data_IF_567487688335
#
_entry.id   IF_567487688335
#
_cell.length_a   1.000
_cell.length_b   1.000
_cell.length_c   1.000
_cell.angle_alpha   90.00
_cell.angle_beta   90.00
_cell.angle_gamma   90.00
#
_symmetry.space_group_name_H-M   'P 1'
#
loop_
_entity.id
_entity.type
_entity.pdbx_description
1 polymer ?
#
# COMPACT_ATOMS: atom_id res chain seq x y z
N UNK A 1 12.45 -50.67 -12.16
CA UNK A 1 12.95 -49.53 -12.33
C UNK A 1 12.14 -48.48 -12.70
N UNK A 2 11.43 -47.50 -11.98
CA UNK A 2 10.05 -47.08 -12.68
C UNK A 2 10.34 -46.06 -13.32
N UNK A 3 9.92 -45.59 -14.87
CA UNK A 3 10.31 -44.59 -16.09
C UNK A 3 9.69 -43.58 -15.63
N UNK A 4 10.86 -42.20 -15.50
CA UNK A 4 10.44 -40.87 -15.49
C UNK A 4 9.94 -40.61 -16.60
N UNK A 5 8.45 -40.51 -16.40
CA UNK A 5 7.95 -39.71 -17.58
C UNK A 5 8.42 -37.93 -17.27
N UNK A 6 9.09 -37.51 -18.41
CA UNK A 6 9.61 -36.73 -19.11
C UNK A 6 8.45 -35.54 -19.43
N UNK A 7 8.15 -34.73 -18.18
CA UNK A 7 6.90 -33.85 -17.98
C UNK A 7 7.08 -32.63 -19.03
N UNK A 8 7.60 -32.75 -20.20
CA UNK A 8 8.30 -31.58 -21.22
C UNK A 8 7.32 -30.79 -21.12
N UNK A 9 7.08 -29.57 -20.29
CA UNK A 9 6.71 -28.34 -20.08
C UNK A 9 6.93 -27.53 -21.44
N UNK A 10 5.46 -27.74 -22.10
CA UNK A 10 5.18 -27.16 -23.77
C UNK A 10 5.21 -25.79 -22.99
N UNK A 11 5.99 -25.04 -23.22
CA UNK A 11 5.45 -23.62 -22.86
C UNK A 11 5.94 -22.65 -24.33
N UNK A 12 5.00 -21.44 -24.29
CA UNK A 12 4.60 -20.75 -24.96
C UNK A 12 5.74 -18.84 -24.61
N UNK A 13 6.16 -18.18 -25.64
CA UNK A 13 6.29 -17.18 -25.26
C UNK A 13 5.58 -15.89 -25.08
N UNK A 14 4.80 -15.16 -24.51
CA UNK A 14 4.03 -14.11 -24.99
C UNK A 14 4.12 -13.00 -24.21
N UNK A 15 4.09 -11.41 -25.01
CA UNK A 15 4.45 -10.45 -24.20
C UNK A 15 3.40 -10.09 -23.39
N UNK A 16 3.62 -8.99 -22.37
CA UNK A 16 2.30 -8.61 -21.13
C UNK A 16 1.88 -7.84 -21.54
N UNK A 17 0.24 -7.39 -21.70
CA UNK A 17 -0.30 -6.59 -22.19
C UNK A 17 0.11 -5.48 -21.26
N UNK A 18 0.92 -5.03 -20.19
CA UNK A 18 0.92 -4.34 -19.05
C UNK A 18 2.77 -3.70 -19.41
N UNK A 19 3.23 -4.73 -19.21
CA UNK A 19 5.14 -4.28 -19.07
C UNK A 19 5.71 -4.77 -20.08
N UNK A 20 5.24 -4.65 -21.58
CA UNK A 20 5.78 -5.33 -22.21
C UNK A 20 6.65 -6.65 -22.60
N UNK A 21 7.11 -6.78 -20.99
CA UNK A 21 7.76 -7.85 -21.22
C UNK A 21 7.69 -9.37 -21.56
N UNK A 22 8.18 -10.08 -22.34
CA UNK A 22 8.15 -11.29 -22.81
C UNK A 22 7.85 -12.55 -21.09
N UNK A 23 7.01 -13.44 -21.09
CA UNK A 23 7.06 -14.51 -20.33
C UNK A 23 6.44 -15.29 -20.79
N UNK A 24 6.50 -16.58 -20.05
CA UNK A 24 6.20 -17.84 -20.38
C UNK A 24 4.35 -18.55 -19.94
N UNK A 25 3.62 -18.56 -21.03
CA UNK A 25 2.60 -19.74 -20.87
C UNK A 25 2.13 -21.10 -20.90
N UNK A 26 1.74 -21.96 -19.73
CA UNK A 26 1.35 -23.46 -20.61
C UNK A 26 0.26 -23.52 -22.07
N UNK A 27 1.19 -24.32 -22.82
CA UNK A 27 0.63 -24.82 -24.48
C UNK A 27 -1.06 -25.04 -23.97
N UNK A 28 -1.82 -24.41 -24.51
CA UNK A 28 -3.17 -24.54 -24.41
C UNK A 28 -3.96 -23.55 -23.26
N UNK A 29 -3.28 -22.62 -22.97
CA UNK A 29 -3.84 -21.33 -22.09
C UNK A 29 -4.68 -20.71 -23.23
N UNK A 30 -5.88 -20.48 -22.68
CA UNK A 30 -6.64 -19.43 -23.79
C UNK A 30 -5.93 -18.17 -24.23
N UNK A 31 -5.14 -18.07 -25.19
CA UNK A 31 -4.75 -16.58 -25.87
C UNK A 31 -5.47 -15.15 -25.90
N UNK A 32 -7.45 -15.98 -25.74
CA UNK A 32 -8.17 -15.06 -25.98
C UNK A 32 -8.14 -13.93 -24.43
N UNK A 33 -7.42 -12.88 -24.35
CA UNK A 33 -7.70 -11.47 -23.46
C UNK A 33 -5.99 -10.91 -23.14
N UNK A 34 -6.12 -9.71 -22.64
CA UNK A 34 -4.58 -8.87 -22.16
C UNK A 34 -4.19 -10.17 -21.04
N UNK A 35 -3.35 -10.93 -21.75
CA UNK A 35 -2.44 -11.34 -20.98
C UNK A 35 -1.27 -10.63 -19.91
N UNK A 36 -1.62 -11.29 -18.93
CA UNK A 36 -0.52 -10.25 -17.79
C UNK A 36 0.23 -11.36 -17.13
N UNK A 37 2.17 -10.92 -17.32
CA UNK A 37 2.79 -11.49 -16.01
C UNK A 37 2.62 -11.89 -15.02
N UNK A 38 3.13 -12.77 -14.31
CA UNK A 38 2.77 -13.21 -13.04
C UNK A 38 3.56 -11.61 -11.73
N UNK A 39 4.56 -11.20 -12.38
CA UNK A 39 5.60 -9.89 -11.76
C UNK A 39 4.08 -8.80 -11.81
N UNK A 40 3.46 -8.31 -12.54
CA UNK A 40 2.49 -7.23 -12.54
C UNK A 40 1.55 -8.00 -11.95
N UNK A 41 0.71 -9.21 -11.69
CA UNK A 41 -0.07 -9.55 -10.88
C UNK A 41 0.57 -9.32 -9.08
N UNK A 42 1.72 -10.23 -8.82
CA UNK A 42 2.09 -9.51 -7.52
C UNK A 42 2.49 -8.62 -7.58
N UNK A 43 3.18 -7.32 -8.20
CA UNK A 43 2.54 -6.09 -7.81
C UNK A 43 1.46 -5.21 -7.99
N UNK A 44 0.19 -5.65 -8.78
CA UNK A 44 -1.16 -4.86 -7.98
C UNK A 44 -1.46 -5.95 -7.02
N UNK A 45 -1.45 -6.97 -6.54
CA UNK A 45 -1.63 -7.57 -5.50
C UNK A 45 -1.20 -6.39 -4.09
N UNK A 46 0.42 -6.60 -3.76
CA UNK A 46 1.35 -5.81 -3.28
C UNK A 46 0.43 -3.85 -2.79
N UNK A 47 0.20 -3.64 -4.26
CA UNK A 47 -0.50 -2.52 -4.32
C UNK A 47 -2.08 -2.08 -3.02
N UNK A 48 -2.93 -3.64 -3.85
CA UNK A 48 -3.79 -3.77 -3.01
C UNK A 48 -3.80 -3.54 -1.65
N UNK A 49 -2.97 -4.70 -1.13
CA UNK A 49 -2.35 -5.00 0.20
C UNK A 49 -1.99 -3.55 0.92
N UNK A 50 -1.65 -2.73 0.23
CA UNK A 50 -0.53 -1.47 0.79
C UNK A 50 -1.58 -0.69 0.78
N UNK A 51 -2.38 -0.57 0.02
CA UNK A 51 -3.66 0.71 -0.06
C UNK A 51 -5.08 -0.09 1.26
N UNK A 52 -4.90 -0.95 1.29
CA UNK A 52 -5.68 -1.67 2.87
C UNK A 52 -5.15 -0.98 3.60
N UNK A 53 -4.00 -1.51 3.96
CA UNK A 53 -3.08 -1.16 4.86
C UNK A 53 -3.32 0.48 5.28
N UNK A 54 -3.10 1.26 4.52
CA UNK A 54 -3.39 2.71 4.25
C UNK A 54 -4.50 2.69 4.81
N UNK A 55 -5.33 2.90 4.12
CA UNK A 55 -6.88 3.28 4.86
C UNK A 55 -7.32 2.80 5.97
N UNK A 56 -6.94 1.22 6.67
CA UNK A 56 -6.60 1.08 8.01
C UNK A 56 -5.97 1.95 9.01
N UNK A 57 -5.00 2.70 8.55
CA UNK A 57 -4.15 3.60 9.58
C UNK A 57 -4.55 5.28 9.39
N UNK A 58 -5.32 5.20 8.00
CA UNK A 58 -5.91 6.62 7.88
C UNK A 58 -7.17 6.94 8.99
N UNK A 59 -7.96 5.65 9.20
CA UNK A 59 -8.94 5.44 9.91
C UNK A 59 -8.78 5.50 11.68
N UNK A 60 -7.82 4.69 11.40
CA UNK A 60 -6.64 4.83 13.10
C UNK A 60 -6.65 6.41 13.24
N UNK A 61 -6.10 7.26 12.56
CA UNK A 61 -5.59 8.64 12.91
C UNK A 61 -6.78 9.73 12.79
N UNK A 62 -7.79 9.38 11.97
CA UNK A 62 -8.99 10.09 12.55
C UNK A 62 -10.26 9.92 13.59
N UNK A 63 -9.53 8.36 14.26
CA UNK A 63 -10.67 8.43 15.49
C UNK A 63 -9.28 9.18 16.37
N UNK A 64 -7.96 9.13 16.69
CA UNK A 64 -7.02 9.63 17.26
C UNK A 64 -7.63 11.07 17.43
N UNK A 65 -7.41 11.97 16.15
CA UNK A 65 -8.35 13.29 16.14
C UNK A 65 -9.36 13.42 16.45
N UNK A 66 -10.40 12.81 16.17
CA UNK A 66 -11.40 13.18 16.90
C UNK A 66 -11.60 12.76 18.36
N UNK A 67 -10.73 11.70 19.43
CA UNK A 67 -10.38 11.83 20.11
C UNK A 67 -9.78 13.09 21.18
N UNK A 68 -8.82 13.42 20.30
CA UNK A 68 -7.90 14.63 20.94
C UNK A 68 -9.05 15.82 20.94
N UNK A 69 -9.62 16.13 19.81
CA UNK A 69 -10.71 17.08 19.68
C UNK A 69 -11.95 17.09 21.54
N UNK A 70 -12.16 15.64 21.34
CA UNK A 70 -13.04 15.78 22.36
C UNK A 70 -12.10 16.34 23.76
N UNK A 71 -11.32 15.51 23.99
CA UNK A 71 -10.35 16.01 25.34
C UNK A 71 -9.55 17.57 25.22
N UNK A 72 -9.67 18.42 24.23
CA UNK A 72 -9.52 19.21 24.06
C UNK A 72 -10.74 20.23 24.34
N UNK A 73 -11.76 20.15 24.07
CA UNK A 73 -13.44 20.79 24.43
C UNK A 73 -13.31 20.44 26.24
N UNK A 74 -13.02 19.37 26.56
CA UNK A 74 -13.29 18.91 28.24
C UNK A 74 -11.79 19.70 28.89
N UNK A 75 -10.78 19.91 28.63
CA UNK A 75 -9.44 20.30 29.31
C UNK A 75 -9.92 21.78 29.49
N UNK A 76 -9.68 21.69 31.00
CA UNK A 76 -9.75 23.11 31.61
C UNK A 76 -8.59 23.74 31.94
N UNK A 77 -7.25 23.38 31.46
CA UNK A 77 -5.98 24.13 31.27
C UNK A 77 -5.44 24.66 30.02
N UNK A 78 -4.60 25.91 29.76
CA UNK A 78 -4.37 26.36 28.59
C UNK A 78 -3.10 25.47 28.18
N UNK A 79 -2.43 24.89 28.86
CA UNK A 79 -1.14 23.83 28.81
C UNK A 79 -1.75 22.73 28.28
N UNK A 80 -2.67 21.84 28.79
CA UNK A 80 -3.38 21.04 27.86
C UNK A 80 -4.18 20.73 27.35
N UNK A 81 -4.91 21.89 26.58
CA UNK A 81 -5.36 22.68 25.23
C UNK A 81 -3.91 22.75 24.24
N UNK A 82 -2.84 23.12 24.87
CA UNK A 82 -2.21 23.12 23.86
C UNK A 82 -1.58 21.93 23.13
N UNK A 83 -0.99 21.00 24.52
CA UNK A 83 -0.70 20.03 24.33
C UNK A 83 -2.00 18.97 22.99
N UNK A 84 -2.85 18.85 23.84
CA UNK A 84 -4.00 18.45 22.21
C UNK A 84 -4.32 18.81 20.91
N UNK A 85 -3.82 20.55 20.80
CA UNK A 85 -3.58 20.82 19.48
C UNK A 85 -2.42 20.25 18.77
N UNK A 86 -1.52 20.69 19.50
CA UNK A 86 -0.01 20.15 18.76
C UNK A 86 -0.62 18.17 18.25
N UNK A 87 -1.06 17.94 19.26
CA UNK A 87 -1.37 16.25 18.73
C UNK A 87 -2.28 16.06 17.39
N UNK A 88 -3.19 16.95 17.68
CA UNK A 88 -4.00 17.02 16.46
C UNK A 88 -3.44 17.65 15.03
N UNK A 89 -2.48 18.39 15.25
CA UNK A 89 -1.68 19.15 14.11
C UNK A 89 -0.88 17.90 13.64
N UNK A 90 0.04 17.32 14.02
CA UNK A 90 0.70 16.44 14.14
C UNK A 90 0.17 15.21 13.05
N UNK A 91 -1.14 14.77 13.72
CA UNK A 91 -2.02 13.45 12.92
C UNK A 91 -2.71 14.04 11.81
N UNK A 92 -3.14 15.63 11.64
CA UNK A 92 -3.39 15.92 10.23
C UNK A 92 -2.42 16.10 9.39
N UNK A 93 -1.01 16.51 9.94
CA UNK A 93 -0.33 16.64 8.85
C UNK A 93 0.17 15.44 8.58
N UNK A 94 0.76 14.00 9.11
CA UNK A 94 0.71 13.11 8.51
C UNK A 94 -0.28 12.54 7.93
N UNK A 95 -1.87 12.70 8.62
CA UNK A 95 -2.83 12.52 6.83
C UNK A 95 -2.71 12.91 5.84
N UNK A 96 -2.32 14.04 5.73
CA UNK A 96 -2.40 14.99 4.55
C UNK A 96 -1.04 14.07 3.55
N UNK A 97 0.07 13.85 4.12
CA UNK A 97 1.38 12.98 3.66
C UNK A 97 0.79 11.99 2.79
N UNK A 98 0.34 11.05 3.83
CA UNK A 98 -0.71 9.96 3.96
C UNK A 98 -1.25 9.64 2.17
N UNK A 99 -2.23 10.94 2.18
CA UNK A 99 -3.11 11.03 1.05
C UNK A 99 -1.93 11.35 -0.38
N UNK A 100 -0.93 12.36 -0.06
CA UNK A 100 0.10 12.28 -1.38
C UNK A 100 0.87 11.26 -1.70
N UNK A 101 0.74 10.75 -1.11
CA UNK A 101 1.88 9.33 -1.59
C UNK A 101 0.82 8.20 -2.34
N UNK A 102 -0.48 8.14 -1.29
CA UNK A 102 -1.13 7.03 -2.20
C UNK A 102 -1.46 7.79 -3.91
N UNK A 103 -1.50 8.95 -4.15
CA UNK A 103 -2.05 9.55 -5.28
C UNK A 103 -0.77 9.28 -6.53
N UNK A 104 0.52 9.53 -5.29
CA UNK A 104 1.69 9.33 -6.06
C UNK A 104 1.90 7.97 -6.75
N UNK A 105 1.67 7.24 -5.71
CA UNK A 105 1.37 5.46 -5.99
C UNK A 105 0.73 5.23 -7.21
N UNK A 106 -0.22 5.78 -7.14
CA UNK A 106 -1.63 5.55 -8.11
C UNK A 106 -1.25 6.18 -9.44
N UNK A 107 -0.39 7.37 -9.61
CA UNK A 107 0.52 7.96 -10.72
C UNK A 107 1.25 7.19 -11.76
N UNK A 108 2.09 6.88 -10.55
CA UNK A 108 3.67 6.83 -11.26
C UNK A 108 4.25 5.21 -11.04
N UNK A 109 3.14 4.11 -10.45
CA UNK A 109 3.87 3.20 -10.25
C UNK A 109 5.10 2.77 -9.24
N UNK A 110 6.02 3.85 -8.98
CA UNK A 110 7.08 3.75 -8.44
C UNK A 110 7.05 3.14 -7.36
N UNK A 111 7.89 1.79 -6.46
CA UNK A 111 8.41 1.40 -5.35
C UNK A 111 8.92 2.16 -4.37
N UNK A 112 9.40 3.82 -4.72
CA UNK A 112 9.77 4.75 -3.72
C UNK A 112 8.88 5.21 -2.92
N UNK A 113 7.96 5.63 -3.63
CA UNK A 113 6.65 5.83 -2.85
C UNK A 113 5.56 5.05 -1.78
N UNK A 114 6.05 3.58 -1.90
CA UNK A 114 5.30 2.81 -1.18
C UNK A 114 6.35 2.57 -0.52
N UNK A 115 7.56 2.91 -0.35
CA UNK A 115 8.79 2.74 0.89
C UNK A 115 8.42 4.11 1.72
N UNK A 116 8.08 5.38 1.35
CA UNK A 116 7.86 6.66 1.84
C UNK A 116 7.06 6.41 2.44
N UNK A 117 5.85 5.64 2.41
CA UNK A 117 4.86 5.07 2.95
C UNK A 117 4.68 4.41 3.94
N UNK A 118 5.83 3.20 3.69
CA UNK A 118 6.19 2.24 5.34
C UNK A 118 6.51 3.37 6.23
N UNK A 119 7.85 4.17 6.06
CA UNK A 119 8.53 4.67 6.79
C UNK A 119 7.85 5.93 7.52
N UNK A 120 6.60 6.55 6.77
CA UNK A 120 5.76 7.52 7.52
C UNK A 120 4.87 6.51 8.94
N UNK A 121 4.84 5.71 8.66
CA UNK A 121 3.99 5.03 9.52
C UNK A 121 4.52 4.46 10.71
N UNK A 122 5.69 3.98 10.11
CA UNK A 122 6.67 3.36 11.20
C UNK A 122 7.02 4.03 12.35
N UNK A 123 7.28 5.57 11.61
CA UNK A 123 7.85 7.00 12.61
C UNK A 123 6.77 7.67 13.61
N UNK A 124 5.35 7.00 13.06
CA UNK A 124 4.36 6.67 13.96
C UNK A 124 4.46 6.30 14.89
N UNK A 125 4.41 4.95 14.82
CA UNK A 125 4.43 3.78 16.03
C UNK A 125 5.75 4.00 16.80
N UNK A 126 6.85 4.77 16.40
CA UNK A 126 7.77 5.01 17.47
C UNK A 126 7.64 6.42 18.55
N UNK A 127 6.45 6.97 17.72
CA UNK A 127 6.18 7.92 18.35
C UNK A 127 4.54 8.17 19.62
N UNK A 128 3.66 7.11 19.59
CA UNK A 128 2.93 6.41 20.59
C UNK A 128 3.22 5.42 21.13
N UNK A 129 4.55 4.79 21.06
CA UNK A 129 5.21 4.13 22.11
C UNK A 129 5.73 4.90 23.42
#
# INVERSE_FOLDING_TARGET
MPESSDDKLIVALVVCSRCGNPFMIKKGQRRSGNLICDNCIKLEQRKKLLTDSVKASQKNLEISIKDYKSSLRGAKSQQIKQIYFEKIKKNSDVLTKSVELLKKIEESNDEKYIEEYKKLFDKMKEDYE
#
